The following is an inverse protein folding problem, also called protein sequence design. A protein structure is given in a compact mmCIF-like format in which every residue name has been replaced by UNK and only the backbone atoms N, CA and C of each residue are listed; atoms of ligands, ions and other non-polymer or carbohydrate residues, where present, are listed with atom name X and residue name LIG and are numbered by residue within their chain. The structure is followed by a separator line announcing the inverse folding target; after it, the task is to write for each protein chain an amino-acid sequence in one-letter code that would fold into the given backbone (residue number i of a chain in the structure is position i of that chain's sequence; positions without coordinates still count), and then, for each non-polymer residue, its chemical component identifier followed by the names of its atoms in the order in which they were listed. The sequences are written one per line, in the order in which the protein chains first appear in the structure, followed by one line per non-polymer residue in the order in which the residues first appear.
data_IF_763837202007
#
_entry.id   IF_763837202007
#
_cell.length_a   1.000
_cell.length_b   1.000
_cell.length_c   1.000
_cell.angle_alpha   90.00
_cell.angle_beta   90.00
_cell.angle_gamma   90.00
#
_symmetry.space_group_name_H-M   'P 1'
#
loop_
_entity.id
_entity.type
_entity.pdbx_description
1 polymer ?
#
# COMPACT_ATOMS: atom_id res chain seq x y z
N UNK A 1 -36.21 -0.16 -15.20
CA UNK A 1 -35.45 1.30 -15.20
C UNK A 1 -33.96 1.00 -15.37
N UNK A 2 -33.50 0.98 -16.32
CA UNK A 2 -32.10 1.03 -16.15
C UNK A 2 -31.63 2.64 -15.80
N UNK A 3 -30.45 1.99 -14.41
CA UNK A 3 -29.84 3.14 -14.01
C UNK A 3 -28.86 3.41 -15.30
N UNK A 4 -28.83 4.30 -16.11
CA UNK A 4 -27.80 4.93 -16.78
C UNK A 4 -26.45 5.35 -15.75
N UNK A 5 -25.77 4.34 -15.95
CA UNK A 5 -24.48 4.59 -15.11
C UNK A 5 -23.58 5.99 -15.68
N UNK A 6 -23.43 6.98 -15.17
CA UNK A 6 -23.49 8.07 -15.10
C UNK A 6 -21.68 8.14 -15.09
N UNK A 7 -21.14 7.59 -16.56
CA UNK A 7 -19.83 7.49 -16.89
C UNK A 7 -19.35 9.02 -16.54
N UNK A 8 -18.32 9.53 -15.39
CA UNK A 8 -17.56 10.58 -15.19
C UNK A 8 -16.05 10.90 -15.94
N UNK A 9 -15.63 11.24 -16.20
CA UNK A 9 -14.63 11.41 -16.78
C UNK A 9 -13.68 13.10 -16.19
N UNK A 10 -12.66 12.82 -16.77
CA UNK A 10 -11.74 14.56 -16.22
C UNK A 10 -11.20 14.52 -18.04
N UNK A 11 -11.41 16.57 -17.74
CA UNK A 11 -10.74 16.63 -18.97
C UNK A 11 -9.46 17.64 -18.31
N UNK A 12 -8.37 17.36 -18.53
CA UNK A 12 -7.26 18.18 -18.75
C UNK A 12 -6.87 18.68 -19.82
N UNK A 13 -6.39 19.81 -19.64
CA UNK A 13 -6.17 21.09 -20.47
C UNK A 13 -4.91 22.03 -20.64
N UNK A 14 -3.81 21.86 -21.43
CA UNK A 14 -2.67 22.48 -21.42
C UNK A 14 -2.72 23.65 -22.80
N UNK A 15 -2.72 24.86 -22.37
CA UNK A 15 -3.08 26.20 -22.74
C UNK A 15 -1.56 26.13 -23.32
N UNK A 16 -1.31 26.71 -24.88
CA UNK A 16 0.05 26.79 -25.07
C UNK A 16 0.79 27.90 -24.68
N UNK A 17 0.32 29.05 -23.88
CA UNK A 17 0.97 29.81 -23.19
C UNK A 17 1.78 29.29 -21.89
N UNK A 18 1.53 28.32 -21.81
CA UNK A 18 1.97 27.49 -20.52
C UNK A 18 3.63 27.75 -20.53
N UNK A 19 4.41 26.90 -19.75
CA UNK A 19 5.51 26.79 -19.63
C UNK A 19 6.05 25.54 -20.74
N UNK A 20 7.31 25.40 -21.30
CA UNK A 20 7.20 24.18 -21.91
C UNK A 20 7.87 23.33 -21.25
N UNK A 21 8.03 23.11 -19.72
CA UNK A 21 8.01 22.47 -18.68
C UNK A 21 6.70 21.28 -18.03
N UNK A 22 5.81 22.56 -18.31
CA UNK A 22 4.12 22.12 -18.12
C UNK A 22 3.86 21.28 -19.46
N UNK A 23 4.21 21.43 -20.79
CA UNK A 23 3.74 20.91 -21.54
C UNK A 23 4.31 19.27 -22.02
N UNK A 24 5.86 19.36 -21.64
CA UNK A 24 6.63 18.38 -21.80
C UNK A 24 5.62 17.78 -20.49
N UNK A 25 5.24 17.57 -19.52
CA UNK A 25 4.85 16.91 -18.23
C UNK A 25 3.73 16.62 -19.07
N UNK A 26 2.58 17.37 -19.61
CA UNK A 26 1.13 16.61 -20.22
C UNK A 26 1.38 16.06 -21.17
N UNK A 27 2.47 16.04 -21.64
CA UNK A 27 2.46 15.11 -23.35
C UNK A 27 3.48 13.75 -22.60
N UNK A 28 4.18 13.70 -21.78
CA UNK A 28 4.37 12.60 -20.96
C UNK A 28 3.13 11.81 -19.98
N UNK A 29 2.80 12.71 -19.94
CA UNK A 29 1.27 12.06 -19.03
C UNK A 29 -0.32 11.17 -20.19
N UNK A 30 -0.39 11.83 -21.14
CA UNK A 30 -0.79 11.35 -22.52
C UNK A 30 -0.01 10.30 -23.10
N UNK A 31 1.36 10.54 -23.48
CA UNK A 31 1.78 9.00 -23.72
C UNK A 31 2.17 7.83 -22.85
N UNK A 32 1.86 8.31 -21.67
CA UNK A 32 2.03 7.39 -20.40
C UNK A 32 0.80 6.58 -20.84
N UNK A 33 -0.49 7.39 -20.32
CA UNK A 33 -2.01 6.77 -20.71
C UNK A 33 -2.52 5.88 -21.78
N UNK A 34 -1.68 6.43 -22.85
CA UNK A 34 -1.93 5.88 -24.00
C UNK A 34 -1.47 4.23 -23.84
N UNK A 35 -0.15 4.03 -23.53
CA UNK A 35 0.45 3.03 -23.48
C UNK A 35 0.33 1.88 -22.05
N UNK A 36 0.07 2.71 -21.31
CA UNK A 36 -0.36 1.64 -20.12
C UNK A 36 -1.53 1.39 -20.03
N UNK A 37 -1.61 -0.26 -19.96
CA UNK A 37 -3.06 -1.10 -19.37
C UNK A 37 -2.52 -1.44 -18.64
N UNK A 38 -3.12 -0.73 -17.23
CA UNK A 38 -3.40 -1.56 -15.74
C UNK A 38 -4.66 -0.95 -15.33
N UNK A 39 -5.31 -2.08 -14.66
CA UNK A 39 -6.45 -2.49 -14.09
C UNK A 39 -6.57 -1.39 -12.51
N UNK A 40 -5.33 -0.56 -12.63
CA UNK A 40 -5.54 -0.12 -11.34
C UNK A 40 -4.56 1.13 -11.76
N UNK A 41 -5.35 2.12 -12.35
CA UNK A 41 -4.67 3.58 -13.54
C UNK A 41 -6.19 3.40 -14.03
N UNK A 42 -6.47 5.06 -14.22
CA UNK A 42 -6.98 6.31 -15.38
C UNK A 42 -6.58 5.43 -16.35
N UNK A 43 -7.56 5.31 -17.62
CA UNK A 43 -7.29 5.22 -18.80
C UNK A 43 -8.28 6.33 -19.55
N UNK A 44 -7.01 6.71 -20.60
CA UNK A 44 -7.16 7.77 -21.47
C UNK A 44 -8.31 7.35 -22.63
N UNK A 45 -8.96 8.39 -22.52
CA UNK A 45 -10.12 8.11 -23.35
C UNK A 45 -9.96 8.33 -24.91
N UNK A 46 -9.78 9.74 -25.02
CA UNK A 46 -9.44 10.80 -25.95
C UNK A 46 -8.09 11.74 -25.87
N UNK A 47 -7.52 12.26 -26.55
CA UNK A 47 -6.76 13.49 -26.95
C UNK A 47 -7.22 14.12 -28.06
N UNK A 48 -6.96 15.45 -28.05
CA UNK A 48 -7.49 16.76 -28.96
C UNK A 48 -6.51 17.74 -28.62
N UNK A 49 -6.85 18.66 -30.11
CA UNK A 49 -6.48 19.91 -29.72
C UNK A 49 -7.87 21.03 -30.18
N UNK A 50 -7.76 21.54 -29.02
CA UNK A 50 -8.68 22.57 -29.38
C UNK A 50 -8.37 24.21 -29.22
N UNK A 51 -8.73 25.32 -30.00
CA UNK A 51 -8.66 26.99 -29.73
C UNK A 51 -6.87 27.05 -28.81
N UNK A 52 -5.84 27.04 -29.07
CA UNK A 52 -4.85 27.03 -28.75
C UNK A 52 -4.06 26.25 -27.44
N UNK A 53 -4.77 25.04 -26.97
CA UNK A 53 -4.55 24.18 -26.33
C UNK A 53 -4.52 22.53 -26.63
N UNK A 54 -3.88 21.93 -25.67
CA UNK A 54 -3.77 20.55 -26.05
C UNK A 54 -4.75 19.86 -25.09
N UNK A 55 -5.83 19.25 -25.43
CA UNK A 55 -6.46 18.14 -24.51
C UNK A 55 -6.19 17.06 -24.42
N UNK A 56 -7.03 16.25 -23.23
CA UNK A 56 -7.18 14.76 -23.15
C UNK A 56 -8.24 14.34 -22.01
N UNK A 57 -9.10 13.70 -22.12
CA UNK A 57 -9.86 13.13 -21.46
C UNK A 57 -9.24 11.84 -20.84
N UNK A 58 -9.61 11.62 -19.59
CA UNK A 58 -9.51 10.31 -18.88
C UNK A 58 -10.49 9.86 -18.14
N UNK A 59 -10.00 8.41 -17.66
CA UNK A 59 -11.83 7.73 -16.51
C UNK A 59 -11.21 8.68 -15.38
N UNK A 60 -12.04 8.79 -14.38
CA UNK A 60 -12.48 9.59 -13.10
C UNK A 60 -12.58 8.27 -12.26
N UNK A 61 -11.82 8.13 -11.52
CA UNK A 61 -11.75 7.21 -10.24
C UNK A 61 -12.41 7.90 -8.83
N UNK A 62 -13.90 7.99 -8.71
CA UNK A 62 -14.69 8.50 -7.67
C UNK A 62 -14.26 8.14 -6.49
N UNK A 63 -13.52 8.37 -5.63
CA UNK A 63 -12.84 8.09 -4.09
C UNK A 63 -12.17 8.94 -3.49
N UNK A 64 -11.48 8.41 -2.28
CA UNK A 64 -11.20 9.30 -1.16
C UNK A 64 -9.69 8.95 -1.37
N UNK A 65 -8.83 9.81 -1.45
CA UNK A 65 -7.40 9.39 -1.67
C UNK A 65 -6.44 7.97 -0.05
N UNK A 66 -5.93 7.43 -0.75
CA UNK A 66 -5.22 6.54 0.67
C UNK A 66 -4.92 7.47 1.64
N UNK A 67 -4.30 8.50 2.00
CA UNK A 67 -3.94 9.21 2.69
C UNK A 67 -5.53 9.72 3.66
N UNK A 68 -6.43 9.85 3.55
CA UNK A 68 -7.76 10.55 3.81
C UNK A 68 -8.72 8.92 4.20
N UNK A 69 -8.47 7.90 3.71
CA UNK A 69 -8.58 6.16 3.94
C UNK A 69 -7.77 6.09 4.91
N UNK A 70 -6.15 5.81 5.28
CA UNK A 70 -6.26 5.52 6.57
C UNK A 70 -6.54 6.32 7.86
N UNK A 71 -6.41 7.56 7.55
CA UNK A 71 -6.74 8.74 9.00
C UNK A 71 -8.24 7.96 9.06
N UNK A 72 -8.82 7.63 8.74
CA UNK A 72 -10.39 7.05 9.12
C UNK A 72 -10.31 5.54 9.10
N UNK A 73 -9.48 4.91 8.73
CA UNK A 73 -9.59 3.58 8.48
C UNK A 73 -8.11 2.59 8.95
N UNK A 74 -7.63 1.88 10.20
CA UNK A 74 -6.64 1.69 10.41
C UNK A 74 -6.08 -0.33 10.26
N UNK A 75 -7.41 -0.37 8.96
CA UNK A 75 -6.69 -1.76 8.51
C UNK A 75 -5.45 -1.97 7.57
N UNK A 76 -4.74 -3.38 8.57
CA UNK A 76 -3.37 -3.48 8.34
C UNK A 76 -3.79 -4.39 7.01
N UNK A 77 -4.55 -5.34 6.82
CA UNK A 77 -4.53 -5.75 5.29
C UNK A 77 -4.96 -5.21 3.82
N UNK A 78 -5.54 -3.75 4.56
CA UNK A 78 -5.79 -2.49 3.32
C UNK A 78 -4.91 -1.95 2.94
N UNK A 79 -3.79 -1.64 3.95
CA UNK A 79 -2.38 -1.06 3.54
C UNK A 79 -1.52 -2.25 2.47
N UNK A 80 -1.60 -3.98 3.17
CA UNK A 80 -0.72 -4.74 2.34
C UNK A 80 -1.01 -4.72 0.62
N UNK A 81 -2.75 -4.87 0.70
CA UNK A 81 -3.24 -4.58 -0.55
C UNK A 81 -3.76 -3.34 -1.29
N UNK A 82 -3.03 -1.61 -0.81
CA UNK A 82 -2.39 -1.00 -1.44
C UNK A 82 -1.27 -1.10 -1.87
N UNK A 83 -0.19 -1.60 -1.12
CA UNK A 83 1.02 -2.68 -2.05
C UNK A 83 0.78 -3.07 -3.05
N UNK A 84 0.69 -3.97 -3.31
CA UNK A 84 0.28 -4.99 -4.05
C UNK A 84 -0.61 -4.75 -5.87
N UNK A 85 -1.64 -3.45 -5.02
CA UNK A 85 -2.38 -2.57 -5.83
C UNK A 85 -1.07 -1.90 -6.73
N UNK A 86 -0.61 -0.92 -6.24
CA UNK A 86 0.54 -0.39 -6.58
C UNK A 86 1.36 -0.60 -7.18
N UNK A 87 2.01 -1.98 -6.90
CA UNK A 87 3.36 -3.10 -7.48
C UNK A 87 2.63 -3.46 -9.17
N UNK A 88 1.62 -3.43 -9.09
CA UNK A 88 1.04 -3.51 -10.15
C UNK A 88 0.90 -2.44 -11.78
N UNK A 89 0.89 -1.50 -10.74
CA UNK A 89 0.69 -0.29 -11.69
C UNK A 89 2.13 -0.02 -12.34
N UNK A 90 2.97 -0.07 -11.13
CA UNK A 90 4.43 -0.24 -11.42
C UNK A 90 5.78 -1.04 -12.29
N UNK A 91 5.16 -1.87 -11.95
CA UNK A 91 5.30 -2.90 -12.84
C UNK A 91 4.91 -2.77 -14.32
N UNK A 92 3.63 -2.50 -14.34
CA UNK A 92 2.69 -2.14 -15.83
C UNK A 92 3.82 -0.38 -16.77
N UNK A 93 3.79 -0.18 -15.79
CA UNK A 93 4.47 1.20 -16.65
C UNK A 93 6.32 1.23 -16.69
N UNK A 94 6.76 0.24 -15.67
CA UNK A 94 8.27 0.21 -15.92
C UNK A 94 8.13 -0.89 -17.56
N UNK A 95 7.01 -1.36 -17.49
CA UNK A 95 7.22 -2.45 -18.95
C UNK A 95 7.21 -1.56 -20.17
N UNK A 96 6.64 -0.73 -19.62
CA UNK A 96 6.63 0.55 -21.21
C UNK A 96 7.35 1.71 -21.11
N UNK A 97 8.76 1.40 -19.90
CA UNK A 97 9.86 2.15 -20.34
C UNK A 97 9.93 3.56 -19.30
N UNK A 98 8.69 3.59 -18.69
CA UNK A 98 8.57 4.86 -17.71
C UNK A 98 8.75 4.65 -16.08
N UNK A 99 8.99 5.12 -15.39
CA UNK A 99 9.51 5.49 -13.92
C UNK A 99 8.19 6.35 -13.31
N UNK A 100 8.16 6.02 -12.33
CA UNK A 100 6.46 6.67 -11.67
C UNK A 100 7.28 8.38 -10.59
N UNK A 101 8.18 8.23 -10.17
CA UNK A 101 8.96 9.19 -9.15
C UNK A 101 8.44 9.68 -8.45
N UNK A 102 6.74 10.09 -8.50
CA UNK A 102 5.83 11.19 -7.43
C UNK A 102 4.93 9.92 -6.40
N UNK A 103 5.59 8.73 -6.15
CA UNK A 103 4.94 8.01 -5.33
C UNK A 103 4.41 8.43 -4.19
N UNK A 104 3.18 8.95 -3.32
CA UNK A 104 3.07 9.21 -2.08
C UNK A 104 0.82 8.95 -1.81
N UNK A 105 1.28 9.05 -1.23
CA UNK A 105 -0.83 8.69 -0.24
C UNK A 105 -1.80 9.19 -1.19
N UNK A 106 -1.33 10.37 -1.71
CA UNK A 106 -2.16 11.49 -2.19
C UNK A 106 -2.56 11.16 -3.37
N UNK A 107 -1.58 10.71 -4.01
CA UNK A 107 -1.64 10.20 -5.81
C UNK A 107 -2.19 8.44 -5.90
N UNK A 108 -2.93 8.20 -4.71
CA UNK A 108 -3.50 6.74 -4.68
C UNK A 108 -5.13 6.83 -4.16
N UNK A 109 -5.81 6.52 -5.14
CA UNK A 109 -7.37 6.55 -4.94
C UNK A 109 -7.80 5.23 -4.31
N UNK A 110 -8.43 5.11 -2.97
CA UNK A 110 -9.34 4.04 -2.98
C UNK A 110 -11.18 4.12 -3.17
N UNK A 111 -10.93 3.36 -3.95
CA UNK A 111 -12.58 2.92 -4.72
C UNK A 111 -12.81 1.74 -5.26
N UNK A 112 -14.23 1.09 -4.70
CA UNK A 112 -14.60 -0.54 -4.86
C UNK A 112 -13.68 -1.29 -4.59
N UNK A 113 -13.35 -1.24 -3.30
CA UNK A 113 -12.03 -2.06 -2.50
C UNK A 113 -11.05 -1.74 -3.34
N UNK A 114 -10.50 -1.48 -3.97
CA UNK A 114 -9.30 -1.36 -4.60
C UNK A 114 -8.53 -0.05 -4.60
N UNK A 115 -7.13 -0.27 -4.84
CA UNK A 115 -6.51 1.09 -4.44
C UNK A 115 -6.01 1.51 -5.86
N UNK A 116 -6.47 2.81 -6.87
CA UNK A 116 -5.47 3.19 -8.08
C UNK A 116 -5.06 3.90 -7.91
N UNK A 117 -3.51 4.23 -8.78
CA UNK A 117 -2.74 4.98 -8.86
C UNK A 117 -3.45 6.08 -9.87
N UNK A 118 -2.57 7.20 -9.74
CA UNK A 118 -3.36 8.51 -10.38
C UNK A 118 -2.15 9.36 -11.05
N UNK A 119 -2.49 10.42 -11.97
CA UNK A 119 -1.73 11.87 -11.78
C UNK A 119 0.16 11.04 -12.17
N UNK A 120 -0.14 10.73 -13.55
CA UNK A 120 1.32 10.36 -14.16
C UNK A 120 2.21 11.62 -14.82
N UNK A 121 1.45 12.97 -14.46
CA UNK A 121 2.75 13.90 -15.54
C UNK A 121 3.56 14.26 -15.15
N UNK A 122 4.61 13.59 -13.88
CA UNK A 122 5.38 13.62 -13.23
C UNK A 122 6.80 12.26 -13.99
N UNK A 123 6.08 11.24 -14.29
CA UNK A 123 6.49 10.52 -15.06
C UNK A 123 8.18 10.65 -15.85
N UNK A 124 8.97 10.03 -15.53
CA UNK A 124 10.50 10.13 -16.88
C UNK A 124 10.31 9.07 -17.39
N UNK A 125 11.12 9.03 -18.39
CA UNK A 125 11.99 7.79 -19.18
C UNK A 125 12.59 7.07 -18.28
N UNK A 126 12.70 5.54 -18.45
CA UNK A 126 13.82 4.69 -17.84
C UNK A 126 15.10 5.01 -18.27
N UNK A 127 16.06 5.21 -17.94
CA UNK A 127 17.39 5.64 -17.94
C UNK A 127 17.92 6.88 -18.24
N UNK A 128 16.88 7.62 -18.14
CA UNK A 128 17.29 9.36 -18.03
C UNK A 128 18.41 9.83 -17.41
N UNK A 129 18.68 10.79 -18.06
CA UNK A 129 19.70 11.47 -17.02
C UNK A 129 19.36 12.91 -17.16
N UNK A 130 17.71 13.28 -16.61
CA UNK A 130 17.46 14.86 -16.78
C UNK A 130 17.29 14.95 -15.10
N UNK A 131 18.15 16.04 -14.27
CA UNK A 131 17.95 16.14 -12.92
C UNK A 131 16.18 16.60 -12.97
N UNK A 132 15.63 15.75 -11.93
CA UNK A 132 13.80 15.89 -11.73
C UNK A 132 13.67 16.90 -10.38
N UNK A 133 12.83 17.98 -10.27
CA UNK A 133 12.92 18.40 -9.62
C UNK A 133 11.07 17.81 -9.00
N UNK A 134 11.53 17.07 -7.30
CA UNK A 134 10.49 16.36 -7.02
C UNK A 134 10.38 16.86 -5.84
N UNK A 135 9.45 15.97 -4.82
CA UNK A 135 8.94 17.03 -3.84
C UNK A 135 9.63 16.18 -2.79
N UNK A 136 10.97 17.27 -2.04
CA UNK A 136 11.79 16.58 -1.50
C UNK A 136 11.48 15.10 -0.10
N UNK A 137 10.43 15.26 -0.05
CA UNK A 137 10.23 14.02 1.18
C UNK A 137 10.30 12.30 0.86
N UNK A 138 9.93 12.33 -0.51
CA UNK A 138 10.19 10.88 -0.67
C UNK A 138 10.61 10.66 -2.26
N UNK A 139 12.00 11.37 -2.27
CA UNK A 139 12.39 11.34 -3.50
C UNK A 139 14.04 10.69 -3.33
N UNK A 140 14.15 9.86 -4.49
CA UNK A 140 15.74 9.05 -4.04
C UNK A 140 16.55 10.25 -4.68
N UNK A 141 17.59 10.45 -4.03
CA UNK A 141 18.47 11.46 -4.04
C UNK A 141 19.35 11.75 -5.34
N UNK A 142 19.16 10.43 -6.37
CA UNK A 142 19.98 10.49 -7.55
C UNK A 142 18.44 11.29 -8.22
N UNK A 143 17.55 11.32 -8.52
CA UNK A 143 16.70 12.30 -9.00
C UNK A 143 17.09 13.70 -9.40
N UNK A 144 18.11 14.19 -8.15
CA UNK A 144 18.69 15.61 -7.97
C UNK A 144 19.76 15.93 -8.92
N UNK A 145 20.42 14.75 -9.74
CA UNK A 145 21.57 14.29 -10.19
C UNK A 145 21.40 14.63 -11.34
N UNK A 146 22.35 14.61 -12.47
CA UNK A 146 22.02 14.23 -14.13
C UNK A 146 22.90 12.83 -13.88
N UNK A 147 22.32 11.96 -12.75
CA UNK A 147 22.82 10.31 -12.94
C UNK A 147 21.61 9.68 -13.55
N UNK A 148 22.26 8.48 -14.10
CA UNK A 148 21.11 7.79 -14.96
C UNK A 148 19.89 7.38 -13.68
N UNK A 149 18.50 7.47 -14.03
CA UNK A 149 17.38 7.19 -13.18
C UNK A 149 17.23 5.31 -14.26
N UNK A 150 16.81 4.88 -12.99
CA UNK A 150 16.28 3.11 -12.76
C UNK A 150 15.48 3.49 -12.17
N UNK A 151 14.28 1.97 -12.47
CA UNK A 151 13.21 1.64 -11.72
C UNK A 151 13.78 1.65 -10.30
N UNK A 152 15.15 1.40 -9.90
CA UNK A 152 15.34 1.68 -8.38
C UNK A 152 15.07 3.13 -7.43
N UNK A 153 14.68 3.87 -8.35
CA UNK A 153 13.82 5.32 -7.92
C UNK A 153 12.41 5.10 -7.13
N UNK A 154 11.56 4.29 -8.28
CA UNK A 154 10.49 4.09 -7.60
C UNK A 154 10.41 3.20 -6.56
N UNK A 155 11.21 2.28 -6.22
CA UNK A 155 11.85 1.19 -5.26
C UNK A 155 12.07 2.02 -4.11
N UNK A 156 12.74 3.61 -4.62
CA UNK A 156 12.90 4.01 -2.88
C UNK A 156 11.90 4.92 -2.32
N UNK A 157 10.70 5.05 -3.34
CA UNK A 157 9.53 6.06 -3.13
C UNK A 157 8.66 4.85 -2.64
N UNK A 158 8.39 3.84 -2.81
CA UNK A 158 8.13 2.45 -2.22
C UNK A 158 8.35 2.42 -0.55
N UNK A 159 9.62 2.35 -0.59
CA UNK A 159 10.43 2.24 0.81
C UNK A 159 10.11 3.70 1.96
N UNK A 160 9.38 4.86 1.40
CA UNK A 160 9.18 5.83 1.50
C UNK A 160 7.84 5.81 2.33
N UNK A 161 6.53 5.09 1.17
CA UNK A 161 5.15 4.68 1.10
C UNK A 161 5.30 3.69 2.42
N UNK A 162 6.11 2.63 2.21
CA UNK A 162 5.98 1.88 3.27
C UNK A 162 5.79 2.46 4.69
N UNK A 163 7.45 3.33 4.71
CA UNK A 163 7.83 3.63 6.04
C UNK A 163 6.48 4.99 6.65
N UNK A 164 5.55 5.47 5.60
CA UNK A 164 4.12 5.98 5.94
C UNK A 164 3.18 5.08 6.53
N UNK A 165 2.93 4.10 6.00
CA UNK A 165 1.84 3.35 6.05
C UNK A 165 1.92 2.50 7.13
N UNK A 166 3.30 1.89 7.87
CA UNK A 166 3.68 1.36 8.62
C UNK A 166 4.72 1.47 9.90
N UNK A 167 5.21 2.55 9.78
CA UNK A 167 6.08 2.60 10.49
C UNK A 167 7.59 1.84 10.82
N UNK A 168 7.60 2.11 11.81
CA UNK A 168 9.15 1.47 12.14
C UNK A 168 8.86 0.08 12.14
N UNK A 169 7.23 -1.00 12.03
CA UNK A 169 7.31 -2.44 12.01
C UNK A 169 7.99 -3.23 10.07
N UNK A 170 8.37 -1.89 9.67
CA UNK A 170 8.48 -2.70 8.35
C UNK A 170 10.12 -2.16 8.28
N UNK A 171 10.86 -1.77 9.54
CA UNK A 171 12.03 -1.00 9.19
C UNK A 171 13.37 -2.08 8.13
N UNK A 172 13.41 -3.47 8.33
CA UNK A 172 14.15 -4.01 7.12
C UNK A 172 14.20 -4.28 5.76
N UNK A 173 12.60 -3.58 5.69
CA UNK A 173 12.50 -3.54 4.25
C UNK A 173 12.55 -2.01 3.87
N UNK A 174 12.68 -1.10 4.36
CA UNK A 174 13.02 0.86 4.78
C UNK A 174 13.67 0.62 4.02
N UNK A 175 14.74 0.16 5.39
CA UNK A 175 16.94 -0.10 5.06
C UNK A 175 16.65 0.03 3.69
N UNK A 176 16.51 -1.44 3.15
CA UNK A 176 17.08 -2.19 1.69
C UNK A 176 16.48 -1.03 0.73
N UNK A 177 15.56 -0.55 0.77
CA UNK A 177 14.80 0.64 -0.30
C UNK A 177 14.96 1.55 -0.05
N UNK A 178 16.07 2.30 1.07
CA UNK A 178 16.78 3.59 0.96
C UNK A 178 18.07 3.39 1.15
N UNK A 179 18.65 2.35 0.49
CA UNK A 179 20.11 2.08 0.28
C UNK A 179 20.50 2.99 -0.69
N UNK A 180 21.63 3.21 -0.97
CA UNK A 180 22.53 3.94 -2.23
C UNK A 180 22.00 3.19 -3.39
N UNK A 181 21.75 3.95 -4.57
CA UNK A 181 21.66 3.27 -5.95
C UNK A 181 22.20 1.59 -6.34
N UNK A 182 23.42 2.03 -5.95
CA UNK A 182 24.21 0.65 -6.05
C UNK A 182 24.14 -0.57 -5.45
N UNK A 183 23.52 -0.64 -4.16
CA UNK A 183 22.95 -1.00 -3.60
C UNK A 183 21.83 -1.51 -3.02
N UNK A 184 20.72 -0.75 -3.53
CA UNK A 184 19.54 -1.20 -3.52
C UNK A 184 18.66 -1.73 -4.37
N UNK A 185 17.55 -2.92 -3.73
CA UNK A 185 16.90 -3.58 -4.58
C UNK A 185 16.55 -3.51 -5.98
N UNK A 186 17.06 -3.73 -7.10
CA UNK A 186 16.63 -3.79 -8.69
C UNK A 186 15.72 -4.28 -9.00
N UNK A 187 14.80 -4.77 -8.76
CA UNK A 187 13.61 -5.62 -9.16
C UNK A 187 12.61 -5.17 -8.07
N UNK A 188 11.35 -4.96 -8.59
CA UNK A 188 10.32 -5.11 -7.89
C UNK A 188 9.23 -6.63 -7.20
N UNK A 189 9.86 -7.46 -8.10
CA UNK A 189 9.70 -9.09 -7.12
C UNK A 189 10.48 -9.18 -6.38
N UNK A 190 11.57 -8.57 -6.29
CA UNK A 190 12.33 -8.95 -5.68
C UNK A 190 11.39 -8.19 -3.69
N UNK A 191 11.17 -6.92 -4.03
CA UNK A 191 10.26 -5.94 -2.83
C UNK A 191 9.06 -6.34 -2.75
N UNK A 192 8.45 -7.32 -3.90
CA UNK A 192 7.33 -8.11 -3.46
C UNK A 192 7.50 -9.19 -2.86
N UNK A 193 8.78 -9.46 -2.66
CA UNK A 193 8.77 -11.13 -2.17
C UNK A 193 9.15 -10.93 -0.54
N UNK A 194 9.78 -9.53 -0.20
CA UNK A 194 10.32 -9.16 1.08
C UNK A 194 8.83 -9.01 1.71
N UNK A 195 8.02 -8.22 1.33
CA UNK A 195 6.76 -8.38 1.85
C UNK A 195 5.92 -8.99 2.28
N UNK A 196 5.92 -10.42 1.01
CA UNK A 196 5.46 -12.28 1.67
C UNK A 196 6.07 -12.28 2.96
N UNK A 197 7.42 -12.08 2.65
CA UNK A 197 8.78 -12.94 3.60
C UNK A 197 8.22 -12.25 5.25
N UNK A 198 8.06 -10.74 5.25
CA UNK A 198 7.71 -10.20 6.17
C UNK A 198 5.98 -10.16 6.84
N UNK A 199 5.29 -10.24 6.17
CA UNK A 199 3.85 -10.98 6.23
C UNK A 199 4.19 -12.19 7.14
N UNK A 200 4.34 -13.33 6.17
CA UNK A 200 4.63 -14.52 6.91
C UNK A 200 5.18 -14.74 8.28
N UNK A 201 5.93 -14.01 8.17
CA UNK A 201 7.19 -14.10 9.76
C UNK A 201 5.97 -13.38 10.83
N UNK A 202 4.87 -12.45 10.38
CA UNK A 202 4.13 -12.16 11.69
C UNK A 202 3.03 -13.22 12.00
N UNK A 203 2.32 -13.55 10.99
CA UNK A 203 1.52 -15.02 10.98
C UNK A 203 2.14 -15.94 11.63
N UNK A 204 3.67 -16.48 11.87
CA UNK A 204 4.34 -17.26 12.32
C UNK A 204 4.39 -16.86 14.12
N UNK A 205 4.67 -15.94 14.30
CA UNK A 205 4.94 -15.13 15.45
C UNK A 205 3.46 -14.76 16.18
N UNK A 206 2.72 -14.75 15.22
CA UNK A 206 0.88 -14.74 15.85
C UNK A 206 0.82 -16.26 16.62
N UNK A 207 0.85 -16.81 15.54
CA UNK A 207 0.38 -18.86 15.91
C UNK A 207 1.61 -18.95 17.15
N UNK A 208 3.01 -18.94 16.93
CA UNK A 208 3.86 -19.20 18.09
C UNK A 208 3.52 -18.65 19.49
N UNK A 209 2.89 -17.12 19.76
CA UNK A 209 2.28 -16.54 20.86
C UNK A 209 0.63 -17.31 21.39
N UNK A 210 0.15 -17.52 20.06
CA UNK A 210 -1.72 -18.65 20.88
C UNK A 210 -1.24 -19.43 21.14
N UNK A 211 0.12 -20.39 20.05
CA UNK A 211 0.41 -21.34 20.99
C UNK A 211 0.58 -22.09 22.31
N UNK A 212 1.76 -20.62 22.45
CA UNK A 212 2.63 -20.70 23.70
C UNK A 212 1.40 -20.28 25.12
N UNK A 213 0.78 -19.22 24.65
CA UNK A 213 -0.58 -18.64 25.63
C UNK A 213 -1.33 -20.19 26.03
N UNK A 214 -1.47 -20.95 24.68
CA UNK A 214 -2.85 -22.32 25.17
C UNK A 214 -1.57 -23.22 26.22
N UNK A 215 -0.34 -23.36 25.87
CA UNK A 215 0.11 -23.96 26.85
C UNK A 215 1.00 -23.47 28.53
N UNK A 216 0.64 -22.15 28.37
CA UNK A 216 0.57 -21.72 29.51
C UNK A 216 -0.23 -21.96 31.07
N UNK A 217 -1.53 -22.46 30.50
CA UNK A 217 -1.87 -23.06 31.57
C UNK A 217 -1.51 -24.19 31.82
N UNK A 218 -0.55 -24.16 32.78
CA UNK A 218 0.41 -25.40 33.29
C UNK A 218 -0.92 -26.73 33.51
N UNK A 219 -0.60 -27.94 33.00
CA UNK A 219 -1.58 -29.11 33.10
C UNK A 219 -1.25 -29.21 35.08
N UNK A 220 -0.51 -28.28 35.36
CA UNK A 220 -0.61 -28.31 37.41
C UNK A 220 -2.15 -27.42 37.83
N UNK A 221 -2.28 -26.08 36.98
CA UNK A 221 -3.13 -25.25 37.50
C UNK A 221 -4.51 -25.69 37.05
N UNK A 222 -5.00 -26.24 35.79
CA UNK A 222 -5.82 -27.24 35.71
C UNK A 222 -6.33 -27.94 36.30
N UNK A 223 -5.70 -28.81 36.93
CA UNK A 223 -5.69 -30.00 37.97
C UNK A 223 -5.96 -29.84 39.24
N UNK A 224 -5.26 -28.56 39.57
CA UNK A 224 -5.01 -27.76 41.03
C UNK A 224 -7.21 -27.10 41.29
N UNK A 225 -7.41 -26.74 40.14
CA UNK A 225 -8.50 -25.60 39.77
C UNK A 225 -9.71 -27.13 39.88
N UNK A 226 -9.39 -28.15 38.86
CA UNK A 226 -10.63 -29.59 38.91
C UNK A 226 -10.67 -29.65 40.28
N UNK A 227 -9.82 -30.15 41.28
CA UNK A 227 -9.39 -30.67 42.53
C UNK A 227 -10.14 -30.06 43.81
N UNK A 228 -9.76 -28.61 43.87
CA UNK A 228 -10.34 -27.92 44.39
C UNK A 228 -11.69 -27.74 44.50
N UNK A 229 -12.47 -27.21 43.06
CA UNK A 229 -13.89 -27.45 42.71
C UNK A 229 -14.38 -28.43 42.96
N UNK A 230 -13.84 -30.14 43.07
CA UNK A 230 -14.52 -31.17 43.14
C UNK A 230 -14.32 -31.22 45.02
N UNK A 231 -13.42 -30.89 45.99
CA UNK A 231 -13.58 -30.73 47.05
C UNK A 231 -14.63 -30.18 47.50
N UNK A 232 -14.21 -28.97 47.36
CA UNK A 232 -15.70 -28.34 47.59
C UNK A 232 -17.08 -28.31 47.67
N UNK A 233 -17.47 -29.54 46.71
CA UNK A 233 -18.41 -29.94 46.00
C UNK A 233 -18.75 -31.22 47.05
N UNK A 234 -17.72 -31.95 47.20
CA UNK A 234 -17.61 -32.80 48.26
C UNK A 234 -17.82 -32.76 49.78
N UNK A 235 -17.42 -31.37 50.16
CA UNK A 235 -17.49 -30.48 51.35
C UNK A 235 -19.18 -30.14 51.38
N UNK A 236 -19.76 -29.43 50.77
CA UNK A 236 -20.54 -29.22 50.63
C UNK A 236 -21.97 -29.94 50.85
N UNK A 237 -21.70 -31.27 49.93
CA UNK A 237 -22.37 -32.50 50.22
C UNK A 237 -22.41 -33.29 51.33
N UNK A 238 -21.15 -33.22 52.11
CA UNK A 238 -21.08 -33.98 53.61
C UNK A 238 -21.86 -32.89 54.64
N UNK A 239 -21.93 -31.45 54.33
CA UNK A 239 -22.60 -30.81 55.08
C UNK A 239 -23.98 -30.70 55.24
N UNK A 240 -24.48 -31.14 53.96
CA UNK A 240 -25.75 -31.14 53.90
C UNK A 240 -26.17 -32.50 54.22
N UNK A 241 -25.38 -33.47 54.26
CA UNK A 241 -25.83 -34.34 55.00
C UNK A 241 -26.06 -34.77 56.46
N UNK A 242 -24.75 -34.20 57.58
CA UNK A 242 -24.92 -33.69 58.51
C UNK A 242 -26.15 -33.10 59.22
N UNK A 243 -26.76 -31.81 58.68
CA UNK A 243 -27.28 -30.95 58.95
C UNK A 243 -28.77 -31.25 58.78
N UNK A 244 -28.82 -32.96 57.69
CA UNK A 244 -29.95 -33.61 57.99
C UNK A 244 -29.78 -34.54 58.82
N UNK A 245 -29.37 -34.82 59.89
CA UNK A 245 -28.83 -36.09 60.84
C UNK A 245 -29.58 -35.23 62.42
N UNK A 246 -28.67 -34.32 61.90
CA UNK A 246 -29.29 -33.03 63.40
C UNK A 246 -30.17 -32.69 63.67
N UNK A 247 -31.33 -32.91 62.69
CA UNK A 247 -32.41 -32.63 62.50
C UNK A 247 -33.86 -33.77 62.70
N UNK A 248 -33.42 -35.18 63.09
CA UNK A 248 -33.87 -36.03 63.33
C UNK A 248 -33.75 -36.80 64.76
#
# INVERSE_FOLDING_TARGET
MDEMSTCVYILKICPDHETERYKHQFKTEINVLSNLNSIHAPSLITCFEEDFAQCFVETYIPGMNAKQYFQKHRCVFKKYQLLFDVLKVLQDLHQIGYLYIDLKLENIIYYQNHFYLIDFNACIENHSHVAVMASKSNCAPELLTLSEKDIRCDIYALGSLVQELFGFFMMPVILLCHQKQERRISRLSTFKNLIFIHIIIRILLVLSICILSVFRTSPKSVFDAYYNHHQIALFEKAYKESDKKDRL
#
